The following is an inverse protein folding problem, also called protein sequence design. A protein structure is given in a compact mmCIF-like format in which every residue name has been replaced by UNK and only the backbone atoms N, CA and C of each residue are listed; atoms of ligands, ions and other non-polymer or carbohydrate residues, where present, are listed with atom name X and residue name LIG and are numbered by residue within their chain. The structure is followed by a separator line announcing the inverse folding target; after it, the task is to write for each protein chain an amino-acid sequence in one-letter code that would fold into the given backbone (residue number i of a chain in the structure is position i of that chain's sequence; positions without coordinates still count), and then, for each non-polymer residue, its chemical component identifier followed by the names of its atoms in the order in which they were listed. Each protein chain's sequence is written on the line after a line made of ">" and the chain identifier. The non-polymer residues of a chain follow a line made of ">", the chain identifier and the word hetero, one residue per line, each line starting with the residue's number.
data_IF_680299512719
#
_entry.id   IF_680299512719
#
_cell.length_a   1.000
_cell.length_b   1.000
_cell.length_c   1.000
_cell.angle_alpha   90.00
_cell.angle_beta   90.00
_cell.angle_gamma   90.00
#
_symmetry.space_group_name_H-M   'P 1'
#
loop_
_entity.id
_entity.type
_entity.pdbx_description
1 polymer ?
#
# COMPACT_ATOMS: atom_id res chain seq x y z
N UNK A 1 23.16 -3.54 6.11
CA UNK A 1 22.98 -2.39 7.23
C UNK A 1 23.97 -4.16 8.52
N UNK A 2 24.32 -3.09 9.54
CA UNK A 2 24.63 -4.24 10.55
C UNK A 2 23.74 -4.06 11.84
N UNK A 3 23.07 -5.22 11.08
CA UNK A 3 21.63 -5.75 11.88
C UNK A 3 22.14 -6.53 13.13
N UNK A 4 21.45 -6.24 14.20
CA UNK A 4 21.33 -7.48 15.33
C UNK A 4 20.03 -8.08 15.66
N UNK A 5 20.67 -9.52 15.80
CA UNK A 5 19.26 -9.86 16.32
C UNK A 5 18.28 -9.78 17.38
N UNK A 6 19.03 -8.58 18.24
CA UNK A 6 18.37 -8.05 19.52
C UNK A 6 19.07 -6.87 19.42
N UNK A 7 18.23 -5.80 19.75
CA UNK A 7 18.79 -4.19 20.13
C UNK A 7 17.71 -3.39 20.81
N UNK A 8 17.90 -2.29 21.35
CA UNK A 8 17.23 -1.36 22.07
C UNK A 8 16.47 -0.59 21.29
N UNK A 9 16.77 -0.70 20.04
CA UNK A 9 16.56 0.07 19.05
C UNK A 9 15.94 -0.53 18.02
N UNK A 10 14.83 -1.01 17.23
CA UNK A 10 13.88 -1.12 16.07
C UNK A 10 13.65 -0.40 15.07
N UNK A 11 14.27 -0.66 14.12
CA UNK A 11 13.95 -0.54 12.98
C UNK A 11 12.57 -1.18 12.46
N UNK A 12 11.38 -0.38 12.18
CA UNK A 12 9.73 -0.76 11.73
C UNK A 12 10.11 -0.24 10.11
N UNK A 13 10.28 -1.38 9.21
CA UNK A 13 10.81 -0.66 7.67
C UNK A 13 8.99 -0.24 7.20
N UNK A 14 7.87 -0.93 7.64
CA UNK A 14 6.38 -1.17 7.05
C UNK A 14 6.09 -1.60 5.55
N UNK A 15 5.21 -1.68 5.48
CA UNK A 15 5.15 -2.37 3.57
C UNK A 15 5.46 -1.96 2.63
N UNK A 16 4.92 -0.55 2.58
CA UNK A 16 5.15 -0.01 1.07
C UNK A 16 6.80 0.66 1.00
N UNK A 17 7.65 0.84 1.84
CA UNK A 17 9.12 0.67 2.17
C UNK A 17 9.73 -0.60 1.47
N UNK A 18 9.23 -1.41 2.10
CA UNK A 18 9.48 -3.03 1.85
C UNK A 18 9.63 -3.13 0.64
N UNK A 19 8.03 -3.41 -0.11
CA UNK A 19 7.82 -4.01 -1.02
C UNK A 19 7.75 -2.93 -2.38
N UNK A 20 7.50 -1.55 -2.16
CA UNK A 20 7.30 -0.87 -3.78
C UNK A 20 8.38 0.41 -3.42
N UNK A 21 8.30 0.86 -2.56
CA UNK A 21 9.88 2.07 -2.54
C UNK A 21 10.69 1.43 -1.42
N UNK A 22 11.49 0.93 -1.87
CA UNK A 22 12.39 0.13 -1.54
C UNK A 22 13.52 0.77 -0.77
N UNK A 23 13.72 1.84 -1.67
CA UNK A 23 15.16 2.30 -1.78
C UNK A 23 14.79 3.52 -0.30
N UNK A 24 13.45 3.35 0.11
CA UNK A 24 13.11 4.23 1.62
C UNK A 24 13.88 3.56 2.37
N UNK A 25 13.30 2.00 2.33
CA UNK A 25 13.97 1.09 3.61
C UNK A 25 15.61 0.85 3.91
N UNK A 26 16.16 0.91 2.25
CA UNK A 26 17.31 0.60 2.36
C UNK A 26 18.08 1.94 2.64
N UNK A 27 17.47 2.82 2.06
CA UNK A 27 18.56 4.29 2.35
C UNK A 27 18.12 4.74 3.71
N UNK A 28 16.92 4.31 4.82
CA UNK A 28 16.93 4.57 6.23
C UNK A 28 17.97 3.67 6.58
N UNK A 29 17.98 2.54 6.48
CA UNK A 29 18.99 1.70 6.68
C UNK A 29 20.65 2.07 6.88
N UNK A 30 20.92 2.36 5.89
CA UNK A 30 22.15 3.49 5.65
C UNK A 30 22.32 4.02 6.12
N UNK A 31 22.06 5.13 6.17
CA UNK A 31 21.77 6.33 6.78
C UNK A 31 21.99 6.10 8.49
N UNK A 32 20.91 5.23 9.46
CA UNK A 32 21.47 4.89 10.82
C UNK A 32 22.70 4.43 11.04
N UNK A 33 22.76 3.51 10.26
CA UNK A 33 24.10 2.95 10.59
C UNK A 33 25.43 3.48 10.22
N UNK A 34 25.67 4.37 9.12
CA UNK A 34 26.57 5.54 8.59
C UNK A 34 26.74 6.45 10.11
N UNK A 35 25.23 7.05 10.93
CA UNK A 35 25.30 7.65 12.12
C UNK A 35 25.58 6.89 13.10
N UNK A 36 26.13 5.70 13.65
CA UNK A 36 26.38 4.56 14.63
C UNK A 36 25.22 4.52 15.37
N UNK A 37 23.70 3.98 14.73
CA UNK A 37 22.94 3.77 15.39
C UNK A 37 22.82 1.96 15.12
N UNK A 38 22.88 1.26 16.29
CA UNK A 38 22.46 -0.07 16.29
C UNK A 38 21.56 -0.84 16.54
N UNK A 39 20.58 -1.47 15.70
CA UNK A 39 19.26 -1.38 15.66
C UNK A 39 18.85 -2.74 15.38
N UNK A 40 18.13 -3.61 16.02
CA UNK A 40 16.92 -4.69 15.33
C UNK A 40 15.81 -4.30 14.17
N UNK A 41 15.68 -5.64 13.59
CA UNK A 41 14.22 -5.52 12.87
C UNK A 41 13.50 -6.51 12.65
N UNK A 42 12.66 -6.64 12.32
CA UNK A 42 11.65 -7.83 12.80
C UNK A 42 11.59 -8.89 11.61
N UNK A 43 12.08 -8.18 10.40
CA UNK A 43 12.73 -9.04 9.39
C UNK A 43 11.00 -10.05 8.60
N UNK A 44 11.15 -10.97 8.52
CA UNK A 44 9.61 -11.69 7.86
C UNK A 44 8.55 -11.69 8.78
N UNK A 45 9.28 -11.90 10.37
CA UNK A 45 7.59 -11.52 11.15
C UNK A 45 6.77 -10.17 11.48
N UNK A 46 7.19 -9.25 10.33
CA UNK A 46 6.89 -7.80 10.37
C UNK A 46 5.82 -7.72 9.94
N UNK A 47 4.66 -7.42 10.17
CA UNK A 47 3.39 -7.09 10.42
C UNK A 47 2.88 -5.34 9.58
N UNK A 48 2.34 -5.48 8.76
CA UNK A 48 1.35 -3.81 8.06
C UNK A 48 1.03 -3.03 9.36
N UNK A 49 1.54 -1.81 9.90
CA UNK A 49 1.00 -1.28 10.55
C UNK A 49 -0.65 -0.66 11.08
N UNK A 50 -0.93 -1.70 10.06
CA UNK A 50 -2.50 -1.91 10.67
C UNK A 50 -3.25 -0.46 10.33
N UNK A 51 -2.80 0.73 10.02
CA UNK A 51 -3.23 2.11 9.85
C UNK A 51 -4.29 1.46 8.72
N UNK A 52 -5.01 1.13 8.04
CA UNK A 52 -6.23 1.22 6.73
C UNK A 52 -7.09 0.63 7.26
N UNK A 53 -6.77 -0.88 8.31
CA UNK A 53 -7.59 -1.73 9.13
C UNK A 53 -8.24 -0.77 9.76
N UNK A 54 -7.89 0.32 10.84
CA UNK A 54 -8.26 0.78 11.62
C UNK A 54 -9.07 1.54 11.40
N UNK A 55 -8.88 2.52 10.30
CA UNK A 55 -9.96 3.98 9.45
C UNK A 55 -10.78 3.06 8.83
N UNK A 56 -10.51 1.76 8.25
CA UNK A 56 -11.75 1.12 7.81
C UNK A 56 -13.12 0.11 8.16
N UNK A 57 -12.59 0.34 10.17
CA UNK A 57 -13.37 -0.12 11.07
C UNK A 57 -13.45 -2.02 11.31
N UNK A 58 -11.92 -1.90 10.77
CA UNK A 58 -11.78 -3.51 10.91
C UNK A 58 -11.05 -3.97 12.04
N UNK A 59 -11.34 -3.38 13.46
CA UNK A 59 -11.18 -3.39 14.39
C UNK A 59 -10.58 -4.37 15.15
N UNK A 60 -10.94 -5.94 14.55
CA UNK A 60 -10.82 -6.77 15.81
C UNK A 60 -9.24 -7.39 14.69
N UNK A 61 -8.97 -7.32 13.69
CA UNK A 61 -8.26 -7.63 12.81
C UNK A 61 -7.24 -6.79 12.97
N UNK A 62 -6.93 -5.12 12.73
CA UNK A 62 -6.09 -4.36 13.91
C UNK A 62 -5.57 -4.58 15.33
N UNK A 63 -6.38 -5.12 16.22
CA UNK A 63 -6.01 -5.60 17.56
C UNK A 63 -5.38 -6.82 17.45
N UNK A 64 -5.22 -7.70 16.45
CA UNK A 64 -4.41 -8.87 16.32
C UNK A 64 -2.97 -8.43 15.95
N UNK A 65 -2.97 -7.29 14.87
CA UNK A 65 -1.67 -6.61 13.99
C UNK A 65 -1.22 -6.00 15.00
N UNK A 66 -1.66 -5.12 16.13
CA UNK A 66 -1.24 -4.27 17.35
C UNK A 66 -0.42 -4.98 18.19
N UNK A 67 -1.19 -6.01 18.72
CA UNK A 67 -0.40 -7.86 20.02
C UNK A 67 0.89 -7.85 18.55
N UNK A 68 0.45 -8.65 17.38
CA UNK A 68 1.51 -8.64 16.85
C UNK A 68 2.96 -8.23 16.89
N UNK A 69 2.69 -6.89 16.60
CA UNK A 69 3.85 -6.24 16.26
C UNK A 69 4.28 -5.72 17.88
N UNK A 70 3.88 -5.17 18.67
CA UNK A 70 3.92 -4.97 20.32
C UNK A 70 4.82 -6.22 20.66
N UNK A 71 4.54 -7.23 20.19
CA UNK A 71 4.93 -8.46 20.94
C UNK A 71 6.43 -8.82 20.17
N UNK A 72 6.42 -8.71 18.97
CA UNK A 72 7.79 -8.91 18.18
C UNK A 72 8.91 -8.15 18.38
N UNK A 73 8.16 -6.48 18.60
CA UNK A 73 9.48 -5.73 19.26
C UNK A 73 10.19 -5.71 20.33
N UNK A 74 9.15 -6.48 21.61
CA UNK A 74 9.59 -6.72 22.91
C UNK A 74 10.34 -7.91 22.88
N UNK A 75 10.01 -8.96 21.97
CA UNK A 75 11.07 -10.71 21.83
C UNK A 75 12.05 -9.91 21.34
N UNK A 76 12.50 -8.64 20.81
CA UNK A 76 13.67 -8.67 20.25
C UNK A 76 14.38 -7.56 20.95
N UNK A 77 13.97 -7.42 22.28
CA UNK A 77 14.83 -6.17 23.38
C UNK A 77 14.77 -4.79 23.10
N UNK A 78 13.62 -4.08 22.19
CA UNK A 78 13.41 -2.81 21.60
C UNK A 78 12.54 -2.24 22.68
N UNK A 79 13.18 -0.83 22.90
CA UNK A 79 12.31 0.02 23.75
C UNK A 79 12.26 1.32 22.90
N UNK A 80 13.09 1.73 21.85
CA UNK A 80 12.92 3.23 21.05
C UNK A 80 12.45 1.96 19.23
N UNK A 81 10.76 2.58 18.89
CA UNK A 81 10.84 1.90 17.55
C UNK A 81 11.06 3.06 16.63
N UNK A 82 11.98 3.06 15.49
CA UNK A 82 12.21 3.82 14.54
C UNK A 82 11.46 3.66 13.28
N UNK A 83 10.97 4.61 12.70
CA UNK A 83 9.81 4.11 11.76
C UNK A 83 10.63 5.41 10.43
N UNK A 84 10.96 4.63 9.24
CA UNK A 84 10.97 5.48 7.83
C UNK A 84 9.47 6.48 7.12
N UNK A 85 8.56 5.24 7.48
CA UNK A 85 7.27 6.20 7.14
C UNK A 85 6.38 6.67 8.02
N UNK A 86 5.45 8.13 7.92
CA UNK A 86 4.70 8.70 8.62
C UNK A 86 3.76 8.21 9.13
N UNK A 87 3.13 7.42 8.44
CA UNK A 87 1.86 6.32 8.61
C UNK A 87 2.07 5.59 9.67
N UNK A 88 3.12 4.91 9.57
CA UNK A 88 3.36 3.86 10.24
C UNK A 88 4.02 4.52 11.47
N UNK A 89 5.07 5.57 11.89
CA UNK A 89 5.37 6.17 13.07
C UNK A 89 3.91 6.93 13.78
N UNK A 90 2.86 7.24 12.88
CA UNK A 90 1.17 7.51 13.55
C UNK A 90 0.62 6.18 14.01
N UNK A 91 0.76 5.03 13.95
CA UNK A 91 0.34 3.91 13.92
C UNK A 91 1.20 3.51 15.44
N UNK A 92 2.46 3.68 15.67
CA UNK A 92 3.38 3.44 16.88
C UNK A 92 2.70 4.08 17.71
N UNK A 93 3.07 5.69 17.55
CA UNK A 93 3.55 6.73 18.49
C UNK A 93 2.13 6.75 19.29
N UNK A 94 0.94 6.86 18.21
CA UNK A 94 -0.43 7.28 18.73
C UNK A 94 -1.56 5.81 19.19
N UNK A 95 -1.64 5.30 17.96
CA UNK A 95 -2.64 4.77 18.03
C UNK A 95 -2.37 3.17 18.49
N UNK A 96 -1.24 2.79 18.52
CA UNK A 96 -0.84 1.28 19.19
C UNK A 96 -1.13 1.73 20.86
N UNK A 97 -0.16 2.67 21.09
CA UNK A 97 -0.67 3.20 22.49
C UNK A 97 -1.93 3.45 23.22
N UNK A 98 -3.00 3.85 22.24
CA UNK A 98 -4.97 3.93 22.93
C UNK A 98 -4.93 2.37 22.54
N UNK A 99 -4.53 1.52 21.75
CA UNK A 99 -4.94 0.11 21.89
C UNK A 99 -4.35 -0.67 22.68
N UNK A 100 -3.11 -0.55 22.83
CA UNK A 100 -2.74 -1.29 23.95
C UNK A 100 -3.27 -1.27 25.35
N UNK A 101 -3.72 -0.08 25.39
CA UNK A 101 -4.34 0.47 26.90
C UNK A 101 -5.77 -0.44 27.22
N UNK A 102 -6.52 -0.51 25.60
CA UNK A 102 -7.76 -0.96 25.17
C UNK A 102 -7.73 -2.45 25.75
N UNK A 103 -6.55 -3.37 25.01
CA UNK A 103 -6.10 -4.17 24.80
C UNK A 103 -5.51 -4.91 26.34
N UNK A 104 -5.27 -4.24 27.51
CA UNK A 104 -4.48 -4.57 28.26
C UNK A 104 -2.74 -5.14 28.17
N UNK A 105 -2.58 -4.33 27.53
CA UNK A 105 -0.83 -4.69 26.56
C UNK A 105 -0.31 -3.64 27.40
N UNK A 106 1.03 -4.22 27.81
CA UNK A 106 1.90 -2.95 27.80
C UNK A 106 2.78 -2.38 27.01
N UNK A 107 2.70 -1.07 27.09
CA UNK A 107 3.43 -0.26 26.16
C UNK A 107 4.02 0.69 26.51
N UNK A 108 5.46 0.62 26.49
CA UNK A 108 6.54 1.51 26.88
C UNK A 108 7.38 1.52 25.86
N UNK A 109 7.32 2.03 24.64
CA UNK A 109 8.03 1.62 23.79
C UNK A 109 7.58 3.43 23.17
N UNK A 110 9.25 4.11 23.04
CA UNK A 110 9.35 5.55 22.84
C UNK A 110 9.48 5.07 21.00
N UNK A 111 9.09 6.32 20.11
CA UNK A 111 8.11 6.34 18.92
C UNK A 111 8.94 7.31 18.06
N UNK A 112 9.57 6.98 16.54
CA UNK A 112 10.82 8.29 16.40
C UNK A 112 10.86 7.91 15.04
N UNK A 113 10.56 8.65 14.14
CA UNK A 113 10.97 8.85 12.60
C UNK A 113 12.47 9.03 12.46
N UNK A 114 12.80 8.61 11.73
CA UNK A 114 14.34 8.45 11.51
C UNK A 114 15.14 9.77 10.97
N UNK A 115 14.29 10.74 10.59
CA UNK A 115 14.75 11.64 10.60
C UNK A 115 14.96 12.48 12.04
N UNK A 116 14.31 12.31 12.80
CA UNK A 116 14.53 13.03 14.64
C UNK A 116 16.09 11.86 15.18
N UNK A 117 16.32 11.14 14.60
CA UNK A 117 17.55 10.21 15.03
C UNK A 117 18.96 10.78 14.10
N UNK A 118 18.50 11.10 13.09
CA UNK A 118 19.61 11.69 12.67
C UNK A 118 19.99 13.50 12.65
N UNK A 119 18.39 14.42 12.49
CA UNK A 119 18.77 15.21 13.22
C UNK A 119 19.25 15.08 15.03
N UNK A 120 19.20 14.76 15.91
CA UNK A 120 19.73 14.63 17.13
C UNK A 120 21.62 14.24 16.82
N UNK A 121 21.76 13.42 16.16
CA UNK A 121 22.84 12.40 15.95
C UNK A 121 23.97 13.98 15.05
N UNK A 122 23.12 15.11 14.04
CA UNK A 122 23.98 15.67 13.31
C UNK A 122 24.16 16.93 14.35
N UNK A 123 22.55 17.38 15.70
CA UNK A 123 23.12 18.40 15.85
C UNK A 123 24.20 17.91 17.42
N UNK A 124 24.37 17.21 17.80
CA UNK A 124 25.29 16.56 18.56
C UNK A 124 26.97 16.37 18.36
N UNK A 125 27.13 16.64 16.85
CA UNK A 125 28.04 16.58 15.77
C UNK A 125 28.67 15.24 16.01
N UNK A 126 27.61 14.35 15.94
CA UNK A 126 28.34 13.09 16.03
C UNK A 126 27.75 12.46 14.66
N UNK A 127 27.27 12.92 13.85
CA UNK A 127 27.16 12.27 12.67
C UNK A 127 27.21 13.38 11.46
N UNK A 128 27.62 13.52 10.01
CA UNK A 128 27.80 14.54 9.26
C UNK A 128 28.17 13.95 8.04
N UNK A 129 27.50 14.47 6.67
CA UNK A 129 27.36 14.25 5.64
C UNK A 129 28.72 14.14 5.01
N UNK A 130 29.76 13.29 4.10
CA UNK A 130 31.18 13.52 3.72
C UNK A 130 30.94 14.05 2.52
N UNK A 131 29.85 14.08 1.61
CA UNK A 131 29.84 14.60 0.26
C UNK A 131 29.14 15.32 -0.21
N UNK A 132 29.44 16.38 -1.14
CA UNK A 132 28.14 17.05 -1.47
C UNK A 132 27.13 16.73 -2.42
N UNK A 133 25.60 17.77 -2.30
CA UNK A 133 24.61 17.30 -3.44
C UNK A 133 24.24 18.25 -4.07
N UNK A 134 24.94 18.79 -4.70
CA UNK A 134 24.31 19.93 -5.78
C UNK A 134 23.37 20.07 -5.82
N UNK A 135 22.30 20.17 -5.46
CA UNK A 135 20.46 20.18 -5.92
C UNK A 135 19.88 21.25 -5.09
N UNK A 136 19.05 21.90 -5.62
CA UNK A 136 18.05 23.07 -5.31
C UNK A 136 16.62 21.86 -5.36
N UNK A 137 16.06 21.78 -3.65
CA UNK A 137 15.24 21.27 -3.68
C UNK A 137 13.88 21.90 -2.63
N UNK A 138 12.55 21.56 -2.61
CA UNK A 138 11.78 21.79 -1.92
C UNK A 138 11.01 20.34 -1.29
N UNK A 139 10.46 20.94 -0.02
CA UNK A 139 10.16 19.90 1.35
C UNK A 139 8.91 19.77 1.14
N UNK A 140 8.18 18.17 0.87
CA UNK A 140 6.69 18.07 1.37
C UNK A 140 6.30 17.34 2.72
N UNK A 141 6.17 18.20 3.40
CA UNK A 141 5.82 18.11 5.09
C UNK A 141 4.70 17.08 4.76
N UNK A 142 4.71 15.83 5.29
CA UNK A 142 3.31 14.55 5.23
C UNK A 142 2.62 14.76 6.42
N UNK A 143 1.45 14.73 6.19
CA UNK A 143 0.70 15.04 6.96
C UNK A 143 0.42 13.78 8.83
N UNK A 144 0.71 13.15 8.78
CA UNK A 144 0.62 12.16 9.61
C UNK A 144 1.43 12.23 10.43
N UNK A 145 3.23 12.86 10.24
CA UNK A 145 4.37 13.40 11.08
C UNK A 145 3.61 14.96 11.21
N UNK A 146 3.48 15.60 9.84
CA UNK A 146 3.49 16.99 10.37
C UNK A 146 2.43 17.39 11.37
N UNK A 147 1.06 17.29 11.11
CA UNK A 147 -0.18 17.30 11.11
C UNK A 147 -0.55 17.21 12.75
N UNK A 148 -0.33 15.66 12.67
CA UNK A 148 -0.63 14.60 13.73
C UNK A 148 0.16 14.46 14.66
N UNK A 149 2.13 14.91 14.32
CA UNK A 149 3.15 14.65 15.38
C UNK A 149 3.82 15.95 15.55
N UNK A 150 3.36 17.02 14.73
CA UNK A 150 4.44 18.23 15.08
C UNK A 150 5.85 18.20 14.55
N UNK A 151 6.29 16.82 13.86
CA UNK A 151 7.75 16.94 13.37
C UNK A 151 7.73 17.77 12.24
N UNK A 152 8.33 18.71 12.06
CA UNK A 152 8.93 19.68 11.15
C UNK A 152 10.47 19.78 10.83
N UNK A 153 10.77 20.21 11.91
CA UNK A 153 12.08 20.40 11.57
C UNK A 153 13.37 19.33 11.66
N UNK A 154 13.19 18.09 12.11
CA UNK A 154 14.15 17.24 11.80
C UNK A 154 14.17 16.37 10.46
N UNK A 155 13.25 16.21 9.62
CA UNK A 155 13.29 16.24 8.05
C UNK A 155 14.55 17.49 7.55
N UNK A 156 14.48 18.52 7.96
CA UNK A 156 14.82 19.93 7.17
C UNK A 156 15.94 20.37 7.89
N UNK A 157 16.14 19.68 8.62
CA UNK A 157 17.97 19.92 9.50
C UNK A 157 18.39 18.55 8.78
N UNK A 158 18.31 17.74 8.73
CA UNK A 158 18.85 16.53 7.41
C UNK A 158 18.97 16.93 6.21
N UNK A 159 18.30 17.68 5.35
CA UNK A 159 18.51 18.39 4.27
C UNK A 159 19.42 19.71 4.68
N UNK A 160 19.10 20.70 5.33
CA UNK A 160 20.45 21.49 5.42
C UNK A 160 21.59 21.24 5.76
N UNK A 161 21.92 19.55 6.73
CA UNK A 161 22.74 19.31 6.94
C UNK A 161 24.06 18.54 5.73
N UNK A 162 23.34 18.52 4.79
CA UNK A 162 23.82 17.84 3.38
C UNK A 162 24.42 18.94 3.11
N UNK A 163 25.79 18.68 2.76
CA UNK A 163 26.70 19.82 1.87
C UNK A 163 26.01 20.38 0.26
N UNK A 164 26.14 21.74 -0.01
CA UNK A 164 26.18 21.78 -1.28
C UNK A 164 24.76 22.01 -1.81
N UNK A 165 23.19 21.05 -1.24
CA UNK A 165 21.80 21.06 -0.75
C UNK A 165 21.26 22.15 -0.59
N UNK A 166 20.42 22.64 -1.48
CA UNK A 166 19.36 24.14 -1.31
C UNK A 166 17.89 23.56 -1.45
N UNK A 167 17.79 24.03 -0.04
CA UNK A 167 16.39 23.85 0.43
C UNK A 167 15.65 25.12 0.43
N UNK A 168 14.21 24.95 -0.42
CA UNK A 168 13.76 26.18 -0.43
C UNK A 168 12.03 26.10 0.08
N UNK A 169 11.66 26.37 0.89
CA UNK A 169 10.23 26.27 1.16
C UNK A 169 8.83 26.53 0.25
N UNK A 170 7.81 25.58 -0.19
CA UNK A 170 6.77 26.36 -0.86
C UNK A 170 6.30 26.99 0.04
N UNK A 171 4.84 27.85 -0.43
CA UNK A 171 4.56 28.84 -0.14
C UNK A 171 3.52 28.12 1.46
N UNK A 172 2.60 27.10 0.92
CA UNK A 172 2.38 26.06 2.15
C UNK A 172 3.23 25.29 2.73
N UNK A 173 3.30 25.47 4.00
CA UNK A 173 4.75 24.59 4.70
C UNK A 173 3.98 24.08 5.91
N UNK A 174 4.59 22.80 7.15
CA UNK A 174 4.56 22.69 8.26
C UNK A 174 2.96 22.19 8.29
N UNK A 175 2.23 23.02 9.42
CA UNK A 175 1.15 22.87 9.64
C UNK A 175 -0.16 23.24 8.35
N UNK A 176 0.53 23.93 7.45
CA UNK A 176 -0.12 24.28 6.41
C UNK A 176 -0.04 24.17 4.98
N UNK A 177 0.55 22.76 5.32
CA UNK A 177 0.95 22.02 3.76
C UNK A 177 -0.38 21.10 3.15
N UNK A 178 -0.50 21.52 2.31
CA UNK A 178 -1.41 20.54 1.24
C UNK A 178 -1.49 19.41 1.38
N UNK A 179 -2.20 18.40 1.35
CA UNK A 179 -2.17 16.28 1.24
C UNK A 179 -1.57 16.50 -0.25
N UNK A 180 -0.91 15.49 -0.47
CA UNK A 180 -0.29 14.79 -1.44
C UNK A 180 -1.39 13.96 -2.11
N UNK A 181 -2.84 14.16 -1.47
CA UNK A 181 -3.87 12.91 -2.49
C UNK A 181 -3.92 11.62 -1.92
N UNK A 182 -3.11 10.95 -1.50
CA UNK A 182 -2.72 9.42 -1.34
C UNK A 182 -3.91 8.55 -1.18
N UNK A 183 -4.19 9.15 0.40
CA UNK A 183 -5.67 8.23 1.32
C UNK A 183 -6.75 8.13 0.06
N UNK A 184 -6.93 9.45 -0.61
CA UNK A 184 -8.66 9.55 -1.56
C UNK A 184 -8.32 8.04 -2.56
N UNK A 185 -6.73 8.21 -3.43
CA UNK A 185 -6.61 7.24 -4.27
C UNK A 185 -6.61 5.82 -3.91
N UNK A 186 -6.67 5.43 -2.32
CA UNK A 186 -6.76 4.54 -1.80
C UNK A 186 -7.95 3.70 -1.61
N UNK A 187 -9.37 4.53 -1.22
CA UNK A 187 -10.29 4.40 -0.10
C UNK A 187 -11.61 5.09 -0.89
N UNK A 188 -11.50 5.95 -1.55
CA UNK A 188 -13.02 6.44 -2.00
C UNK A 188 -12.50 7.14 -3.44
N UNK A 189 -11.96 7.55 -3.93
CA UNK A 189 -11.92 8.70 -5.45
C UNK A 189 -10.50 8.92 -5.96
N UNK A 190 -10.13 8.17 -6.51
CA UNK A 190 -9.24 7.79 -7.39
C UNK A 190 -8.64 8.60 -8.57
N UNK A 191 -9.50 9.62 -9.08
CA UNK A 191 -9.80 10.45 -9.76
C UNK A 191 -9.59 12.24 -8.98
N UNK A 192 -9.73 12.07 -7.86
CA UNK A 192 -9.64 13.17 -6.57
C UNK A 192 -8.31 13.25 -6.56
N UNK A 193 -7.16 12.28 -5.76
CA UNK A 193 -6.10 12.46 -5.57
C UNK A 193 -5.24 12.65 -6.24
N UNK A 194 -5.04 12.73 -7.72
CA UNK A 194 -4.06 13.54 -9.14
C UNK A 194 -4.58 14.96 -8.54
N UNK A 195 -6.06 15.18 -8.87
CA UNK A 195 -6.11 16.83 -8.59
C UNK A 195 -5.56 17.75 -7.79
N UNK A 196 -5.61 16.88 -5.85
CA UNK A 196 -5.23 17.59 -4.61
C UNK A 196 -3.36 17.45 -4.77
N UNK A 197 -2.57 15.80 -5.64
CA UNK A 197 -1.08 16.23 -5.70
C UNK A 197 -0.64 17.07 -6.96
N UNK A 198 -1.72 17.31 -7.98
CA UNK A 198 -1.23 18.49 -8.82
C UNK A 198 -1.11 19.88 -8.25
N UNK A 199 -2.08 20.41 -7.45
CA UNK A 199 -2.32 21.16 -6.17
C UNK A 199 -0.68 21.74 -5.48
N UNK A 200 -0.27 19.96 -5.22
CA UNK A 200 1.09 19.84 -4.57
C UNK A 200 2.22 20.66 -5.40
N UNK A 201 2.22 20.07 -6.51
CA UNK A 201 3.49 19.97 -7.37
C UNK A 201 3.15 21.18 -8.12
N UNK A 202 2.65 22.08 -8.10
CA UNK A 202 2.11 23.22 -8.74
C UNK A 202 3.07 24.47 -7.62
N UNK A 203 2.87 24.04 -6.58
CA UNK A 203 3.57 24.74 -5.35
C UNK A 203 4.88 24.46 -5.43
N UNK A 204 5.59 22.90 -5.39
CA UNK A 204 6.87 22.79 -5.64
C UNK A 204 7.32 23.38 -6.83
N UNK A 205 6.79 23.51 -8.37
CA UNK A 205 7.66 24.00 -9.39
C UNK A 205 7.83 25.79 -8.72
N UNK A 206 6.76 26.26 -8.68
CA UNK A 206 6.68 27.97 -8.30
C UNK A 206 8.30 28.22 -7.38
N UNK A 207 8.40 27.40 -5.99
CA UNK A 207 9.87 27.58 -5.54
C UNK A 207 11.06 27.31 -6.83
N UNK A 208 11.03 27.62 -8.05
CA UNK A 208 11.85 26.99 -9.21
C UNK A 208 13.10 25.70 -8.34
N UNK A 209 12.49 25.11 -7.58
CA UNK A 209 13.15 23.55 -7.01
C UNK A 209 13.03 22.65 -8.55
N UNK A 210 14.28 21.75 -8.48
CA UNK A 210 15.05 21.10 -9.30
C UNK A 210 14.21 19.48 -8.87
N UNK A 211 13.99 19.25 -7.24
CA UNK A 211 12.75 18.22 -7.21
C UNK A 211 12.01 18.57 -5.86
N UNK A 212 10.82 18.11 -5.88
CA UNK A 212 10.09 17.54 -4.29
C UNK A 212 10.94 16.24 -3.51
N UNK A 213 11.21 16.82 -2.10
CA UNK A 213 11.31 15.78 -1.58
C UNK A 213 10.26 15.34 -0.48
N UNK A 214 10.41 14.58 -0.61
CA UNK A 214 9.36 13.44 0.58
C UNK A 214 9.69 12.51 1.71
N UNK A 215 9.07 11.94 2.49
CA UNK A 215 9.40 11.04 3.63
C UNK A 215 8.21 9.73 3.87
N UNK A 216 7.75 10.35 3.01
CA UNK A 216 6.37 9.02 3.43
C UNK A 216 6.12 8.58 1.78
N UNK A 217 6.33 6.95 1.95
CA UNK A 217 5.98 6.33 0.87
C UNK A 217 5.22 6.34 -0.11
N UNK A 218 3.89 6.48 0.71
CA UNK A 218 2.39 6.54 0.01
C UNK A 218 2.16 8.28 -0.40
N UNK A 219 3.09 8.79 0.39
CA UNK A 219 2.84 10.68 -0.80
C UNK A 219 3.96 10.47 -2.12
N UNK A 220 5.22 9.51 -2.09
CA UNK A 220 5.82 9.80 -3.19
C UNK A 220 5.26 8.88 -4.57
N UNK A 221 4.40 7.88 -3.98
CA UNK A 221 4.02 7.17 -5.13
C UNK A 221 2.84 7.97 -5.54
N UNK A 222 2.07 8.83 -5.01
CA UNK A 222 1.23 9.42 -5.73
C UNK A 222 1.47 10.52 -6.24
N UNK A 223 2.95 11.32 -5.15
CA UNK A 223 2.98 12.93 -6.50
C UNK A 223 3.81 12.12 -7.54
N UNK A 224 4.46 10.37 -7.80
CA UNK A 224 4.89 10.28 -8.81
C UNK A 224 3.74 10.08 -9.79
N UNK A 225 2.92 9.14 -9.42
CA UNK A 225 1.80 8.90 -10.27
C UNK A 225 0.49 10.12 -11.11
N UNK A 226 0.70 11.19 -10.19
CA UNK A 226 0.07 12.55 -9.51
C UNK A 226 1.32 13.26 -11.20
N UNK A 227 2.56 13.42 -11.14
CA UNK A 227 3.36 13.78 -12.51
C UNK A 227 3.29 13.12 -13.58
N UNK A 228 2.76 11.84 -13.37
CA UNK A 228 3.05 11.36 -14.91
C UNK A 228 1.86 11.69 -15.40
N UNK A 229 0.55 11.45 -14.81
CA UNK A 229 -0.55 12.00 -15.26
C UNK A 229 -1.19 13.16 -15.65
N UNK A 230 -0.65 14.35 -15.12
CA UNK A 230 -0.50 15.50 -15.52
C UNK A 230 0.31 16.17 -16.13
N UNK A 231 1.48 15.60 -17.40
CA UNK A 231 2.41 15.26 -17.62
C UNK A 231 3.43 16.59 -17.21
N UNK A 232 3.88 16.49 -15.97
CA UNK A 232 4.99 16.95 -14.82
C UNK A 232 6.15 16.35 -15.08
N UNK A 233 7.49 17.52 -15.40
CA UNK A 233 8.95 16.49 -15.38
C UNK A 233 9.11 17.14 -14.02
N UNK A 234 9.13 17.11 -12.65
CA UNK A 234 9.06 17.65 -11.71
C UNK A 234 9.62 16.25 -10.65
N UNK A 235 10.68 15.76 -10.84
CA UNK A 235 11.13 14.34 -9.73
C UNK A 235 10.97 14.25 -8.32
N UNK A 236 10.18 13.23 -7.58
CA UNK A 236 9.94 12.85 -6.49
C UNK A 236 10.66 12.09 -5.50
N UNK A 237 11.71 12.55 -4.90
CA UNK A 237 12.65 11.78 -4.23
C UNK A 237 12.57 11.60 -2.81
N UNK A 238 13.18 10.72 -2.19
CA UNK A 238 12.71 10.46 -0.86
C UNK A 238 13.98 10.85 0.23
N UNK A 239 13.33 11.33 1.13
CA UNK A 239 14.67 11.88 1.96
C UNK A 239 15.90 10.73 1.92
N UNK A 240 15.69 9.95 2.56
CA UNK A 240 16.61 8.98 3.14
C UNK A 240 17.00 8.33 1.67
N UNK A 241 16.70 8.41 0.59
CA UNK A 241 17.29 8.54 -0.77
C UNK A 241 18.47 9.83 -1.31
N UNK A 242 17.84 10.94 -1.03
CA UNK A 242 18.70 11.85 -1.14
C UNK A 242 19.79 11.70 0.42
N UNK A 243 19.45 11.85 1.02
CA UNK A 243 20.01 11.95 1.99
C UNK A 243 21.61 10.52 1.67
N UNK A 244 20.87 9.42 1.29
CA UNK A 244 22.40 8.43 1.05
C UNK A 244 22.86 9.07 -0.37
N UNK A 245 22.93 9.60 -1.08
CA UNK A 245 23.90 10.51 -2.34
C UNK A 245 24.75 11.18 -1.53
N UNK A 246 24.52 11.63 -0.18
CA UNK A 246 25.70 11.99 0.56
C UNK A 246 26.48 11.46 1.31
N UNK A 247 26.54 10.37 1.30
CA UNK A 247 27.37 8.90 1.90
C UNK A 247 27.69 8.70 0.69
N UNK A 248 27.53 9.03 -0.66
CA UNK A 248 28.49 8.43 -1.60
C UNK A 248 28.00 7.20 -2.12
N UNK A 249 26.42 6.48 -1.61
CA UNK A 249 25.82 5.57 -2.52
C UNK A 249 24.44 6.06 -2.98
N UNK A 250 24.81 5.73 -4.55
CA UNK A 250 24.44 5.94 -5.58
C UNK A 250 23.19 4.61 -5.29
N UNK A 251 21.50 5.22 -5.29
CA UNK A 251 20.84 4.22 -4.69
C UNK A 251 19.54 3.61 -6.07
N UNK A 252 19.40 3.07 -6.81
CA UNK A 252 18.40 2.40 -7.93
C UNK A 252 17.16 3.72 -7.60
N UNK A 253 16.66 4.47 -8.75
CA UNK A 253 15.59 5.57 -8.53
C UNK A 253 14.35 3.80 -8.98
N UNK A 254 13.81 4.25 -7.50
CA UNK A 254 12.28 2.98 -7.28
C UNK A 254 11.18 3.42 -8.33
N UNK A 255 11.57 4.48 -9.15
CA UNK A 255 10.20 5.62 -9.90
C UNK A 255 9.21 4.17 -10.99
N UNK A 256 10.59 3.80 -11.60
CA UNK A 256 9.72 2.77 -12.70
C UNK A 256 8.78 1.55 -12.14
N UNK A 257 9.62 0.88 -11.14
CA UNK A 257 9.27 -0.22 -10.44
C UNK A 257 7.89 0.03 -9.19
N UNK A 258 8.05 1.48 -9.02
CA UNK A 258 7.04 2.15 -7.59
C UNK A 258 5.40 2.07 -8.88
N UNK A 259 6.35 2.76 -9.78
CA UNK A 259 4.63 2.99 -10.83
C UNK A 259 4.47 1.49 -11.62
N UNK A 260 5.06 0.47 -11.81
CA UNK A 260 4.24 -0.71 -12.85
C UNK A 260 3.65 -1.63 -11.32
N UNK A 261 4.22 -1.68 -10.05
CA UNK A 261 3.15 -2.44 -8.59
C UNK A 261 2.01 -1.72 -8.67
N UNK A 262 2.05 0.05 -8.51
CA UNK A 262 0.80 0.29 -8.46
C UNK A 262 0.16 0.45 -9.23
N UNK A 263 0.22 0.60 -10.90
CA UNK A 263 -0.80 0.50 -11.72
C UNK A 263 -1.32 -1.00 -11.76
N UNK A 264 -0.65 -1.85 -11.32
CA UNK A 264 -1.07 -3.25 -10.94
C UNK A 264 -2.05 -3.48 -9.94
N UNK A 265 -1.73 -2.52 -8.91
CA UNK A 265 -2.59 -2.49 -7.76
C UNK A 265 -3.73 -1.58 -7.74
N UNK A 266 -4.11 -0.12 -8.78
CA UNK A 266 -4.91 0.43 -9.00
C UNK A 266 -5.67 -0.21 -9.76
N UNK A 267 -5.35 -1.02 -10.63
CA UNK A 267 -6.16 -1.73 -11.44
C UNK A 267 -6.64 -3.46 -10.66
N UNK A 268 -5.95 -3.84 -9.75
CA UNK A 268 -6.97 -4.51 -9.17
C UNK A 268 -7.95 -4.11 -7.66
N UNK A 269 -7.70 -2.69 -7.33
CA UNK A 269 -8.72 -2.10 -6.45
C UNK A 269 -9.43 -1.66 -7.68
N UNK A 270 -9.49 -1.33 -9.01
CA UNK A 270 -10.34 -1.37 -9.52
C UNK A 270 -11.38 -2.46 -10.07
N UNK A 271 -10.68 -3.65 -10.17
CA UNK A 271 -11.74 -5.04 -10.70
C UNK A 271 -12.03 -5.36 -9.56
N UNK A 272 -12.04 -5.30 -8.46
CA UNK A 272 -12.68 -5.89 -6.78
C UNK A 272 -14.00 -4.94 -7.09
N UNK A 273 -13.98 -3.64 -7.57
CA UNK A 273 -15.56 -3.00 -7.60
C UNK A 273 -16.59 -4.06 -8.16
N UNK A 274 -17.90 -4.32 -6.95
CA UNK A 274 -18.86 -5.06 -7.10
C UNK A 274 -19.51 -5.45 -8.68
N UNK A 275 -19.67 -4.14 -9.68
CA UNK A 275 -19.78 -3.64 -11.05
C UNK A 275 -18.80 -4.46 -11.51
N UNK A 276 -17.53 -4.19 -11.64
CA UNK A 276 -16.34 -4.74 -12.43
C UNK A 276 -16.06 -6.33 -11.85
N UNK A 277 -16.42 -7.02 -10.72
CA UNK A 277 -16.18 -8.46 -10.89
C UNK A 277 -17.39 -9.21 -11.62
N UNK A 278 -18.91 -8.76 -11.52
CA UNK A 278 -19.74 -8.35 -11.96
C UNK A 278 -19.61 -9.49 -13.31
N UNK A 279 -18.76 -8.18 -14.05
CA UNK A 279 -18.59 -7.95 -15.24
C UNK A 279 -17.40 -9.16 -16.02
N UNK A 280 -16.66 -9.45 -14.67
CA UNK A 280 -15.56 -10.91 -14.71
C UNK A 280 -16.18 -11.75 -14.31
N UNK A 281 -17.54 -12.27 -14.38
CA UNK A 281 -18.11 -12.94 -13.39
C UNK A 281 -19.08 -13.53 -14.87
N UNK A 282 -19.54 -12.51 -15.58
CA UNK A 282 -20.07 -12.79 -16.75
C UNK A 282 -19.65 -13.24 -18.25
N UNK A 283 -18.33 -13.06 -18.12
CA UNK A 283 -17.20 -13.21 -18.93
C UNK A 283 -17.18 -15.19 -18.38
N UNK A 284 -16.80 -15.41 -17.25
CA UNK A 284 -16.62 -16.78 -17.13
C UNK A 284 -18.30 -17.96 -17.18
N UNK A 285 -19.31 -17.61 -17.74
CA UNK A 285 -20.46 -18.01 -17.60
C UNK A 285 -20.41 -19.55 -18.95
N UNK A 286 -19.82 -18.89 -19.90
CA UNK A 286 -19.84 -19.53 -20.78
C UNK A 286 -18.54 -20.75 -20.32
N UNK A 287 -17.07 -20.90 -20.09
CA UNK A 287 -16.70 -21.85 -19.69
C UNK A 287 -17.21 -22.10 -18.23
N UNK A 288 -18.48 -21.78 -17.41
CA UNK A 288 -19.00 -22.52 -16.38
C UNK A 288 -19.71 -23.66 -16.61
N UNK A 289 -20.71 -23.25 -17.68
CA UNK A 289 -21.70 -24.16 -18.18
C UNK A 289 -21.14 -25.03 -19.01
N UNK A 290 -19.72 -25.15 -19.44
CA UNK A 290 -19.00 -26.05 -20.45
C UNK A 290 -18.44 -27.01 -19.35
N UNK A 291 -18.42 -26.62 -17.96
CA UNK A 291 -17.48 -27.26 -17.26
C UNK A 291 -18.59 -28.32 -16.53
N UNK A 292 -19.65 -28.00 -16.50
CA UNK A 292 -20.95 -28.43 -15.85
C UNK A 292 -21.11 -29.81 -16.01
N UNK A 293 -21.42 -30.81 -14.97
CA UNK A 293 -22.23 -31.93 -15.26
C UNK A 293 -22.99 -32.24 -15.93
N UNK A 294 -22.96 -33.12 -17.40
CA UNK A 294 -24.30 -33.24 -17.91
C UNK A 294 -25.97 -33.13 -17.37
N UNK A 295 -25.68 -33.99 -16.13
CA UNK A 295 -27.13 -33.75 -16.31
C UNK A 295 -27.79 -32.00 -15.09
N UNK A 296 -26.72 -31.83 -14.80
CA UNK A 296 -26.88 -30.30 -14.14
C UNK A 296 -27.26 -29.51 -15.58
N UNK A 297 -26.33 -29.54 -16.45
CA UNK A 297 -26.31 -28.85 -17.62
C UNK A 297 -28.10 -28.59 -18.21
N UNK A 298 -28.35 -30.06 -18.52
CA UNK A 298 -30.06 -30.78 -18.81
C UNK A 298 -30.56 -30.06 -18.32
N UNK A 299 -30.34 -29.56 -16.98
CA UNK A 299 -31.74 -29.75 -16.05
C UNK A 299 -32.02 -28.18 -15.87
N UNK A 300 -30.90 -27.08 -16.75
CA UNK A 300 -30.38 -25.47 -16.77
C UNK A 300 -31.10 -25.25 -18.07
N UNK A 301 -31.15 -26.06 -19.27
CA UNK A 301 -31.80 -25.91 -20.63
C UNK A 301 -33.32 -26.34 -20.35
N UNK A 302 -33.69 -27.31 -19.72
CA UNK A 302 -34.95 -27.56 -19.04
C UNK A 302 -35.47 -26.51 -18.43
N UNK A 303 -35.20 -25.58 -17.60
CA UNK A 303 -35.34 -24.31 -16.87
C UNK A 303 -35.79 -23.37 -17.76
N UNK A 304 -34.82 -23.31 -18.91
CA UNK A 304 -35.08 -21.88 -19.70
C UNK A 304 -36.73 -22.02 -20.62
N UNK A 305 -37.09 -23.34 -20.56
CA UNK A 305 -38.11 -24.18 -21.16
C UNK A 305 -39.71 -23.82 -20.08
N UNK A 306 -39.21 -23.75 -19.00
CA UNK A 306 -40.49 -23.91 -17.92
C UNK A 306 -40.93 -22.26 -17.00
N UNK A 307 -42.00 -21.86 -17.65
CA UNK A 307 -42.07 -20.75 -16.70
C UNK A 307 -41.72 -20.76 -14.91
N UNK A 308 -41.12 -19.72 -14.71
CA UNK A 308 -40.89 -19.33 -13.05
C UNK A 308 -39.57 -20.24 -12.60
N UNK A 309 -39.34 -21.52 -13.14
CA UNK A 309 -38.34 -22.34 -12.98
C UNK A 309 -36.85 -21.68 -12.78
N UNK A 310 -36.48 -20.39 -13.52
CA UNK A 310 -35.62 -19.57 -13.16
C UNK A 310 -35.16 -18.73 -12.10
N UNK A 311 -36.88 -18.17 -11.88
CA UNK A 311 -36.72 -17.46 -10.38
C UNK A 311 -36.33 -18.59 -9.02
N UNK A 312 -36.84 -19.81 -9.32
CA UNK A 312 -36.10 -20.39 -8.17
C UNK A 312 -34.62 -20.32 -7.97
N UNK A 313 -34.19 -19.95 -8.81
CA UNK A 313 -32.30 -19.92 -8.46
C UNK A 313 -31.90 -19.19 -7.74
N UNK A 314 -32.45 -17.96 -8.08
CA UNK A 314 -32.26 -17.22 -6.43
C UNK A 314 -32.18 -17.57 -5.28
N UNK A 315 -33.14 -18.27 -4.65
CA UNK A 315 -33.05 -18.69 -3.20
C UNK A 315 -31.91 -19.77 -3.24
N UNK A 316 -32.00 -20.68 -4.71
CA UNK A 316 -31.19 -22.51 -4.61
C UNK A 316 -29.62 -21.57 -4.40
N UNK A 317 -29.46 -20.60 -5.05
CA UNK A 317 -27.99 -20.60 -5.63
C UNK A 317 -26.84 -20.07 -4.16
N UNK A 318 -27.25 -19.70 -2.99
CA UNK A 318 -26.32 -19.62 -2.15
C UNK A 318 -26.37 -20.75 -1.52
N UNK A 319 -27.04 -21.61 -1.59
CA UNK A 319 -26.88 -22.76 -0.99
C UNK A 319 -26.39 -23.83 -1.36
N UNK A 320 -26.27 -23.69 -2.94
CA UNK A 320 -25.72 -24.66 -4.24
C UNK A 320 -23.97 -24.02 -4.61
N UNK A 321 -24.14 -22.80 -3.83
CA UNK A 321 -22.51 -22.86 -4.44
C UNK A 321 -21.30 -23.14 -4.08
N UNK A 322 -21.67 -23.31 -2.34
CA UNK A 322 -20.45 -24.20 -1.71
C UNK A 322 -19.68 -25.60 -2.40
N UNK A 323 -20.79 -26.19 -3.34
CA UNK A 323 -20.12 -27.38 -3.51
C UNK A 323 -20.23 -26.84 -4.86
N UNK A 324 -20.96 -26.57 -6.04
CA UNK A 324 -20.55 -25.72 -7.43
C UNK A 324 -19.36 -24.84 -7.28
N UNK A 325 -18.72 -24.13 -6.62
CA UNK A 325 -17.53 -23.42 -6.68
C UNK A 325 -16.64 -24.30 -6.40
N UNK A 326 -16.09 -25.30 -5.81
CA UNK A 326 -14.97 -26.31 -5.64
C UNK A 326 -14.79 -26.77 -6.58
N UNK A 327 -15.79 -27.26 -7.46
CA UNK A 327 -16.20 -28.33 -8.61
C UNK A 327 -15.55 -27.80 -9.67
N UNK A 328 -15.98 -26.64 -9.96
CA UNK A 328 -16.06 -25.73 -11.43
C UNK A 328 -15.05 -24.85 -11.12
N UNK A 329 -14.52 -24.50 -10.41
CA UNK A 329 -13.27 -23.52 -10.41
C UNK A 329 -12.29 -23.96 -10.31
N UNK A 330 -11.25 -25.48 -10.45
CA UNK A 330 -10.41 -25.94 -11.02
C UNK A 330 -10.62 -25.91 -12.35
N UNK A 331 -11.48 -26.15 -13.04
CA UNK A 331 -11.82 -26.04 -14.69
C UNK A 331 -11.42 -24.92 -15.35
N UNK A 332 -12.27 -23.56 -14.33
CA UNK A 332 -12.33 -22.60 -15.18
C UNK A 332 -11.20 -21.86 -14.46
N UNK A 333 -10.25 -21.95 -13.70
CA UNK A 333 -9.06 -21.29 -13.60
C UNK A 333 -8.40 -20.70 -14.53
N UNK A 334 -8.10 -21.06 -15.30
CA UNK A 334 -7.19 -20.87 -16.82
C UNK A 334 -8.14 -19.32 -17.29
N UNK A 335 -9.53 -19.53 -17.24
CA UNK A 335 -10.66 -19.16 -17.87
C UNK A 335 -10.35 -17.48 -17.48
N UNK A 336 -10.84 -18.34 -16.17
CA UNK A 336 -10.31 -16.74 -14.93
C UNK A 336 -8.97 -15.88 -14.96
N UNK A 337 -7.89 -16.74 -14.89
CA UNK A 337 -6.73 -16.08 -15.11
C UNK A 337 -6.52 -15.50 -16.49
N UNK A 338 -6.86 -15.54 -17.08
CA UNK A 338 -6.98 -15.23 -18.74
C UNK A 338 -7.90 -13.82 -18.49
N UNK A 339 -8.83 -13.76 -18.11
CA UNK A 339 -9.69 -12.93 -17.83
C UNK A 339 -9.03 -11.21 -16.91
N UNK A 340 -8.90 -11.97 -15.69
CA UNK A 340 -8.28 -11.29 -14.81
C UNK A 340 -6.76 -10.38 -15.87
N UNK A 341 -5.74 -10.99 -16.32
CA UNK A 341 -4.85 -10.32 -16.70
C UNK A 341 -4.80 -9.62 -18.31
N UNK A 342 -6.11 -9.68 -18.72
CA UNK A 342 -6.92 -8.60 -19.73
C UNK A 342 -7.14 -7.40 -19.00
N UNK A 343 -7.47 -7.91 -17.61
CA UNK A 343 -8.14 -6.24 -17.18
C UNK A 343 -7.09 -5.58 -16.09
N UNK A 344 -5.87 -6.71 -15.80
CA UNK A 344 -5.08 -6.00 -14.73
C UNK A 344 -3.81 -6.33 -15.49
N UNK A 345 -3.25 -5.09 -16.17
CA UNK A 345 -2.20 -5.64 -17.38
C UNK A 345 -0.74 -5.29 -15.99
N UNK A 346 -0.38 -6.79 -15.84
CA UNK A 346 0.95 -7.12 -14.68
C UNK A 346 2.16 -7.76 -15.92
N UNK A 347 3.33 -6.85 -14.99
CA UNK A 347 4.57 -7.52 -15.81
C UNK A 347 4.51 -8.35 -15.25
N UNK A 348 5.56 -9.74 -15.96
CA UNK A 348 5.96 -10.90 -16.29
C UNK A 348 6.24 -11.78 -15.41
N UNK A 349 6.73 -11.07 -14.35
CA UNK A 349 6.70 -12.14 -13.07
C UNK A 349 6.28 -12.22 -12.25
N UNK A 350 4.81 -11.10 -12.02
CA UNK A 350 3.44 -11.19 -11.53
C UNK A 350 2.71 -11.93 -12.02
N UNK A 351 2.87 -12.46 -13.61
CA UNK A 351 1.73 -13.26 -14.30
C UNK A 351 2.21 -14.67 -14.01
N UNK A 352 3.79 -14.82 -13.49
CA UNK A 352 4.17 -15.98 -13.46
C UNK A 352 3.63 -16.91 -12.11
N UNK A 353 3.33 -15.89 -11.24
CA UNK A 353 2.80 -16.35 -10.03
C UNK A 353 1.34 -16.48 -9.77
N UNK A 354 0.78 -15.39 -10.58
CA UNK A 354 -1.04 -15.68 -10.90
C UNK A 354 -1.40 -17.24 -10.50
N UNK A 355 -0.89 -17.82 -11.01
CA UNK A 355 -1.56 -19.46 -10.93
C UNK A 355 -1.81 -20.24 -9.19
N UNK A 356 -0.30 -19.47 -8.53
CA UNK A 356 -0.53 -20.03 -7.69
C UNK A 356 -1.38 -19.04 -6.29
N UNK A 357 -1.24 -17.35 -6.90
CA UNK A 357 -1.80 -16.64 -6.03
C UNK A 357 -3.39 -16.15 -5.91
N UNK A 358 -4.06 -16.35 -6.83
CA UNK A 358 -5.27 -16.39 -7.37
C UNK A 358 -6.23 -17.26 -6.65
N UNK A 359 -6.37 -18.48 -6.81
CA UNK A 359 -6.67 -19.47 -5.81
C UNK A 359 -6.81 -19.14 -4.18
N UNK A 360 -5.62 -18.81 -3.77
CA UNK A 360 -5.58 -18.47 -2.23
C UNK A 360 -6.20 -17.03 -1.90
N UNK A 361 -6.04 -15.98 -2.76
CA UNK A 361 -6.35 -14.69 -2.54
C UNK A 361 -8.41 -14.99 -3.19
N UNK A 362 -8.91 -16.11 -3.75
CA UNK A 362 -10.11 -16.11 -3.93
C UNK A 362 -10.78 -16.96 -2.73
N UNK A 363 -9.97 -17.51 -1.86
CA UNK A 363 -10.30 -17.93 -0.78
C UNK A 363 -11.05 -16.98 0.30
N UNK A 364 -9.76 -16.10 0.31
CA UNK A 364 -10.24 -15.17 1.37
C UNK A 364 -10.99 -14.03 0.94
N UNK A 365 -11.27 -14.04 -0.48
CA UNK A 365 -11.99 -12.58 -1.05
C UNK A 365 -13.49 -13.14 -1.22
N UNK A 366 -13.95 -14.41 -1.87
CA UNK A 366 -14.83 -14.80 -2.32
C UNK A 366 -16.10 -14.20 -1.33
N UNK A 367 -16.06 -15.05 -0.16
CA UNK A 367 -17.17 -14.92 0.79
C UNK A 367 -17.20 -13.84 1.25
N UNK A 368 -16.93 -12.64 0.88
CA UNK A 368 -17.29 -11.31 1.07
C UNK A 368 -17.53 -10.27 0.14
N UNK A 369 -17.55 -10.98 -1.24
CA UNK A 369 -17.44 -10.49 -2.02
C UNK A 369 -19.03 -11.07 -2.81
N UNK A 370 -19.20 -12.34 -2.50
CA UNK A 370 -20.25 -12.92 -2.88
C UNK A 370 -21.41 -12.20 -2.89
N UNK A 371 -21.50 -11.56 -1.30
CA UNK A 371 -23.03 -10.80 -1.16
C UNK A 371 -23.22 -9.58 -1.84
N UNK A 372 -21.89 -9.30 -2.69
CA UNK A 372 -21.83 -7.42 -3.01
C UNK A 372 -21.99 -7.70 -4.52
N UNK A 373 -22.18 -9.09 -5.55
CA UNK A 373 -22.20 -9.10 -6.11
C UNK A 373 -23.24 -10.40 -6.85
N UNK A 374 -23.63 -10.57 -5.63
CA UNK A 374 -24.77 -11.30 -6.35
C UNK A 374 -26.15 -10.99 -6.73
N UNK A 375 -26.45 -9.88 -6.25
CA UNK A 375 -27.87 -8.75 -7.12
C UNK A 375 -27.38 -8.54 -8.61
N UNK A 376 -25.99 -8.32 -8.53
CA UNK A 376 -25.45 -8.15 -10.52
C UNK A 376 -25.27 -9.24 -11.27
N UNK A 377 -24.83 -10.33 -10.87
CA UNK A 377 -24.79 -12.14 -11.37
C UNK A 377 -25.64 -12.15 -11.76
N UNK A 378 -26.51 -12.63 -10.48
CA UNK A 378 -27.84 -13.40 -11.24
C UNK A 378 -28.71 -12.79 -11.80
N UNK A 379 -28.98 -11.68 -11.91
CA UNK A 379 -30.10 -11.50 -13.11
C UNK A 379 -29.33 -11.50 -14.93
N UNK A 380 -27.92 -11.11 -14.26
CA UNK A 380 -27.07 -11.53 -15.94
C UNK A 380 -26.79 -12.83 -16.38
N UNK A 381 -26.93 -13.59 -15.14
CA UNK A 381 -26.89 -15.36 -15.39
C UNK A 381 -28.04 -15.79 -16.13
N UNK A 382 -29.51 -15.31 -15.40
CA UNK A 382 -30.68 -15.88 -15.88
C UNK A 382 -30.61 -15.43 -17.19
N UNK A 383 -30.22 -14.26 -17.60
CA UNK A 383 -30.32 -14.06 -18.62
C UNK A 383 -30.19 -14.40 -20.12
N UNK A 384 -28.26 -15.02 -19.46
CA UNK A 384 -27.43 -15.57 -19.72
C UNK A 384 -28.20 -16.76 -20.39
N UNK A 385 -28.98 -17.91 -19.47
CA UNK A 385 -29.41 -18.83 -19.86
C UNK A 385 -30.48 -18.89 -20.82
N UNK A 386 -31.65 -17.57 -20.89
CA UNK A 386 -32.63 -17.80 -21.59
C UNK A 386 -32.21 -17.68 -23.33
N UNK A 387 -30.79 -16.45 -22.88
CA UNK A 387 -30.59 -16.44 -24.64
C UNK A 387 -29.79 -17.27 -25.25
N UNK A 388 -28.17 -17.67 -24.55
CA UNK A 388 -27.45 -18.43 -25.25
C UNK A 388 -27.26 -19.83 -24.74
N UNK A 389 -27.95 -20.22 -23.16
CA UNK A 389 -28.24 -21.70 -23.17
C UNK A 389 -29.05 -22.81 -23.77
#
# INVERSE_FOLDING_TARGET
>A
ARLKPEAQIGYFAGCTASFVEQDVAEGTARLLNAAGVEFTYMGEDEACCGLPMLVAGKWDTFAEIVRHNIEGMRARGVRTVVTSCPACWLSWHTYYKDWAQKLGLDYDFEVRHYSEVLAERIRAGEFRFPNPVPLKVTWHDPCHMGRAGGIYEPPREVLRAIPGLELVEMEYNRECAHCCGSVLTLVENPDTGKVIGNVRLREAEATGAEAVVASCPCCEVQLRVTAQKTGRDLPVIDLAHLASRALGVDMRDPTPYAMEAWGVFEAMIWLLKPERMADLFEELFAPMFRAMPAPMLAMMRLAKRVPGMLGLMKPMMPLMMPVLVPMLMPKVMPDMLAAVARRVPMPAHMQEQMPDLLPEAMKGLMPQMLPLITPLVVPRMIRYIREEL
#
